data_IF_553301035403
#
_entry.id   IF_553301035403
#
_cell.length_a   1.000
_cell.length_b   1.000
_cell.length_c   1.000
_cell.angle_alpha   90.00
_cell.angle_beta   90.00
_cell.angle_gamma   90.00
#
_symmetry.space_group_name_H-M   'P 1'
#
loop_
_entity.id
_entity.type
_entity.pdbx_description
1 polymer ?
#
# COMPACT_ATOMS: atom_id res chain seq x y z
N UNK A 1 -0.35 13.30 16.91
CA UNK A 1 0.39 11.60 16.64
C UNK A 1 1.58 12.00 15.70
N UNK A 2 3.11 11.28 15.80
CA UNK A 2 4.17 11.35 15.02
C UNK A 2 3.48 10.64 13.62
N UNK A 3 4.58 11.37 12.62
CA UNK A 3 4.70 10.86 11.26
C UNK A 3 4.86 9.13 10.82
N UNK A 4 5.97 8.80 11.32
CA UNK A 4 6.39 7.51 11.51
C UNK A 4 5.36 6.51 12.58
N UNK A 5 4.18 6.97 13.37
CA UNK A 5 3.24 6.15 13.94
C UNK A 5 2.28 6.05 12.94
N UNK A 6 1.65 7.40 12.27
CA UNK A 6 0.66 7.25 11.14
C UNK A 6 1.40 6.00 10.06
N UNK A 7 2.50 5.95 9.79
CA UNK A 7 3.06 4.93 8.77
C UNK A 7 2.74 3.98 9.24
N UNK A 8 3.07 3.48 10.41
CA UNK A 8 3.33 2.55 10.64
C UNK A 8 2.21 1.49 10.96
N UNK A 9 1.19 2.65 11.63
CA UNK A 9 -0.60 1.95 11.84
C UNK A 9 -1.16 1.54 10.19
N UNK A 10 -0.39 2.56 9.47
CA UNK A 10 -1.18 2.67 7.64
C UNK A 10 -0.36 1.68 7.28
N UNK A 11 0.46 0.97 7.44
CA UNK A 11 1.24 -0.11 6.77
C UNK A 11 0.83 -1.57 7.70
N UNK A 12 0.53 -1.21 8.77
CA UNK A 12 0.29 -2.55 9.08
C UNK A 12 -1.66 -3.13 8.83
N UNK A 13 -2.42 -1.94 8.70
CA UNK A 13 -3.71 -2.00 8.31
C UNK A 13 -3.93 -3.00 6.94
N UNK A 14 -2.85 -2.04 5.87
CA UNK A 14 -2.51 -3.14 4.43
C UNK A 14 -1.79 -4.17 4.37
N UNK A 15 -0.94 -4.87 5.31
CA UNK A 15 -0.52 -6.14 6.01
C UNK A 15 -1.36 -7.14 5.24
N UNK A 16 -2.58 -7.04 6.26
CA UNK A 16 -3.06 -8.10 6.41
C UNK A 16 -4.26 -9.01 4.90
N UNK A 17 -4.43 -7.50 4.62
CA UNK A 17 -4.96 -7.73 2.59
C UNK A 17 -3.78 -8.04 1.97
N UNK A 18 -2.61 -7.66 1.62
CA UNK A 18 -1.52 -7.74 1.04
C UNK A 18 -1.18 -8.99 0.90
N UNK A 19 -1.03 -9.49 2.11
CA UNK A 19 -0.43 -10.88 2.81
C UNK A 19 -1.67 -11.97 1.82
N UNK A 20 -2.78 -11.29 2.41
CA UNK A 20 -4.00 -12.47 1.86
C UNK A 20 -4.08 -13.19 0.12
N UNK A 21 -3.71 -11.54 0.13
CA UNK A 21 -3.65 -11.85 -2.23
C UNK A 21 -2.60 -12.68 -2.61
N UNK A 22 -1.32 -12.23 -2.33
CA UNK A 22 -0.03 -12.95 -1.97
C UNK A 22 -0.47 -14.38 -1.88
N UNK A 23 -0.59 -15.02 -0.63
CA UNK A 23 -1.00 -16.07 0.05
C UNK A 23 -1.70 -16.84 -0.94
N UNK A 24 -3.04 -16.63 -1.17
CA UNK A 24 -4.03 -17.11 -2.12
C UNK A 24 -3.10 -16.75 -3.79
N UNK A 25 -2.32 -16.51 -4.33
CA UNK A 25 -1.79 -15.82 -5.37
C UNK A 25 -0.96 -17.77 -5.64
N UNK A 26 0.22 -17.61 -4.42
CA UNK A 26 1.11 -18.47 -4.51
C UNK A 26 0.49 -19.83 -4.54
N UNK A 27 -0.39 -20.31 -2.97
CA UNK A 27 -1.06 -21.54 -2.96
C UNK A 27 -1.87 -22.16 -4.00
N UNK A 28 -2.49 -21.15 -5.39
CA UNK A 28 -3.46 -21.06 -6.45
C UNK A 28 -2.53 -21.39 -7.27
N UNK A 29 -0.72 -21.33 -7.52
CA UNK A 29 -0.21 -21.54 -8.54
C UNK A 29 0.65 -22.65 -8.16
N UNK A 30 0.42 -23.16 -6.98
CA UNK A 30 1.05 -24.73 -6.28
C UNK A 30 0.95 -26.19 -7.08
N UNK A 31 -0.24 -26.00 -7.85
CA UNK A 31 -0.62 -27.54 -8.30
C UNK A 31 0.00 -27.13 -9.59
N UNK A 32 0.15 -25.89 -10.24
CA UNK A 32 0.53 -26.27 -11.69
C UNK A 32 2.21 -26.55 -11.57
N UNK A 33 3.04 -26.05 -10.56
CA UNK A 33 4.34 -26.54 -10.66
C UNK A 33 4.38 -28.13 -10.35
N UNK A 34 3.23 -28.81 -9.37
CA UNK A 34 3.47 -29.93 -9.07
C UNK A 34 3.04 -31.01 -9.99
N UNK A 35 1.89 -30.54 -10.86
CA UNK A 35 1.08 -31.56 -11.47
C UNK A 35 1.92 -31.78 -12.86
N UNK A 36 2.45 -33.37 -13.35
CA UNK A 36 2.66 -33.67 -14.32
C UNK A 36 1.74 -33.92 -15.31
N UNK A 37 2.28 -34.47 -16.94
CA UNK A 37 1.44 -34.86 -17.61
C UNK A 37 1.76 -33.69 -19.37
N UNK A 38 1.27 -33.86 -20.43
CA UNK A 38 1.18 -33.03 -20.90
C UNK A 38 1.78 -32.05 -20.74
N UNK A 39 2.85 -31.21 -21.03
CA UNK A 39 2.63 -29.18 -21.14
C UNK A 39 2.76 -29.11 -19.89
N UNK A 40 3.41 -29.85 -18.97
CA UNK A 40 4.25 -29.49 -17.12
C UNK A 40 5.32 -28.93 -17.53
N UNK A 41 5.95 -28.90 -18.23
CA UNK A 41 7.27 -27.92 -18.66
C UNK A 41 6.92 -26.51 -18.53
N UNK A 42 5.87 -26.51 -19.63
CA UNK A 42 5.56 -24.83 -19.80
C UNK A 42 4.30 -24.53 -18.01
N UNK A 43 3.60 -25.54 -18.03
CA UNK A 43 3.08 -24.89 -16.26
C UNK A 43 4.09 -24.83 -15.52
N UNK A 44 4.85 -25.54 -15.21
CA UNK A 44 6.07 -25.18 -14.23
C UNK A 44 6.55 -24.10 -13.98
N UNK A 45 6.73 -23.54 -15.53
CA UNK A 45 7.99 -23.10 -15.47
C UNK A 45 7.02 -21.19 -15.26
N UNK A 46 6.03 -21.24 -15.60
CA UNK A 46 4.37 -20.33 -15.35
C UNK A 46 4.07 -19.94 -14.01
N UNK A 47 4.04 -21.27 -13.27
CA UNK A 47 3.63 -21.35 -12.14
C UNK A 47 4.98 -20.39 -11.15
N UNK A 48 6.20 -21.26 -11.94
CA UNK A 48 7.31 -21.13 -10.70
C UNK A 48 7.72 -19.16 -10.73
N UNK A 49 7.51 -18.33 -12.03
CA UNK A 49 7.25 -17.44 -12.59
C UNK A 49 6.62 -16.40 -11.68
N UNK A 50 4.79 -17.08 -11.58
CA UNK A 50 3.98 -16.52 -10.68
C UNK A 50 4.47 -16.31 -9.25
N UNK A 51 5.00 -17.65 -8.73
CA UNK A 51 5.40 -17.51 -7.06
C UNK A 51 6.31 -16.94 -6.79
N UNK A 52 7.57 -16.31 -7.45
CA UNK A 52 8.47 -15.74 -7.19
C UNK A 52 8.67 -14.19 -7.75
N UNK A 53 8.08 -14.09 -8.25
CA UNK A 53 7.17 -12.93 -8.69
C UNK A 53 6.23 -11.93 -8.18
N UNK A 54 5.17 -12.46 -7.21
CA UNK A 54 4.49 -12.48 -6.33
C UNK A 54 5.12 -12.10 -5.12
N UNK A 55 5.93 -13.42 -4.51
CA UNK A 55 6.36 -13.02 -3.49
C UNK A 55 7.42 -11.99 -3.32
N UNK A 56 8.31 -11.53 -4.49
CA UNK A 56 8.87 -10.56 -4.92
C UNK A 56 8.67 -9.16 -4.61
N UNK A 57 7.35 -8.93 -5.45
CA UNK A 57 6.81 -8.01 -5.68
C UNK A 57 5.86 -7.77 -4.22
N UNK A 58 5.36 -8.02 -3.47
CA UNK A 58 4.56 -8.20 -2.28
C UNK A 58 5.81 -7.48 -1.63
N UNK A 59 6.92 -7.99 -1.16
CA UNK A 59 8.01 -8.01 -0.45
C UNK A 59 8.85 -6.21 -0.87
N UNK A 60 8.27 -5.95 -1.81
CA UNK A 60 9.14 -4.85 -2.43
C UNK A 60 7.84 -3.97 -2.13
N UNK A 61 6.53 -3.86 -2.30
CA UNK A 61 5.55 -3.58 -1.91
C UNK A 61 5.12 -3.19 -0.08
N UNK A 62 5.64 -4.10 0.09
CA UNK A 62 5.66 -3.54 1.66
C UNK A 62 6.73 -2.82 2.68
N UNK A 63 7.90 -3.25 1.92
CA UNK A 63 9.17 -2.35 2.28
C UNK A 63 9.19 -1.46 1.12
N UNK A 64 9.32 -0.98 0.37
CA UNK A 64 9.59 -0.11 -0.76
C UNK A 64 8.69 1.23 -0.66
N UNK A 65 6.96 0.97 -0.23
CA UNK A 65 6.04 2.07 -0.25
C UNK A 65 5.68 2.75 0.61
N UNK A 66 6.28 2.21 1.85
CA UNK A 66 6.34 3.22 3.13
C UNK A 66 7.97 3.83 3.15
N UNK A 67 9.12 3.00 2.78
CA UNK A 67 10.26 3.84 2.48
C UNK A 67 9.88 4.59 1.77
N UNK A 68 9.35 4.60 0.21
CA UNK A 68 9.24 6.25 -0.47
C UNK A 68 7.98 7.07 0.29
N UNK A 69 7.25 6.68 0.62
CA UNK A 69 6.48 7.66 1.76
C UNK A 69 7.29 8.38 2.83
N UNK A 70 7.85 7.71 3.89
CA UNK A 70 9.09 8.51 4.37
C UNK A 70 10.01 9.46 3.68
N UNK A 71 10.55 9.34 2.44
CA UNK A 71 11.31 10.09 2.15
C UNK A 71 10.66 11.27 1.52
N UNK A 72 8.93 10.99 0.69
CA UNK A 72 8.49 11.81 0.19
C UNK A 72 8.06 12.87 1.09
N UNK A 73 7.21 12.34 2.66
CA UNK A 73 6.53 13.07 3.73
C UNK A 73 7.20 14.09 4.42
N UNK A 74 8.96 13.85 4.04
CA UNK A 74 9.77 15.04 4.40
C UNK A 74 9.85 16.73 2.93
N UNK A 75 9.40 16.18 1.63
CA UNK A 75 9.08 17.40 1.09
C UNK A 75 7.58 17.64 0.98
N UNK A 76 6.84 16.52 1.64
CA UNK A 76 4.94 16.95 1.24
C UNK A 76 4.72 17.42 2.70
N UNK A 77 3.65 18.81 2.03
CA UNK A 77 2.77 19.47 3.58
C UNK A 77 1.85 18.28 3.85
N UNK A 78 1.40 18.19 4.83
CA UNK A 78 0.06 17.41 5.33
C UNK A 78 -0.82 17.55 4.41
N UNK A 79 -1.66 16.80 4.07
CA UNK A 79 -2.68 17.09 3.18
C UNK A 79 -3.93 17.78 4.74
N UNK A 80 -3.68 17.28 5.57
CA UNK A 80 -4.82 18.43 7.07
C UNK A 80 -4.54 19.78 7.11
N UNK A 81 -2.79 19.95 6.22
CA UNK A 81 -2.49 21.38 6.45
C UNK A 81 -3.58 22.96 6.06
N UNK A 82 -4.22 22.20 4.77
CA UNK A 82 -5.11 23.28 4.41
C UNK A 82 -6.47 23.18 4.92
N UNK A 83 -6.87 22.19 5.35
CA UNK A 83 -8.02 22.36 6.72
C UNK A 83 -7.56 22.99 7.72
N UNK A 84 -6.65 22.88 8.15
CA UNK A 84 -5.96 23.40 9.55
C UNK A 84 -5.92 24.69 9.42
N UNK A 85 -5.42 25.20 7.87
CA UNK A 85 -5.68 26.74 7.46
C UNK A 85 -6.92 27.54 7.07
N UNK A 86 -7.14 26.75 6.78
CA UNK A 86 -9.17 27.18 6.72
C UNK A 86 -10.02 27.17 8.42
N UNK A 87 -9.38 26.32 8.87
CA UNK A 87 -10.52 26.53 10.24
C UNK A 87 -9.53 27.75 11.05
N UNK A 88 -8.00 27.62 10.93
CA UNK A 88 -7.60 28.69 11.44
C UNK A 88 -8.00 30.47 10.62
N UNK A 89 -8.11 30.18 9.56
CA UNK A 89 -8.46 31.51 8.71
C UNK A 89 -10.44 31.98 9.09
N UNK A 90 -11.11 30.67 9.59
CA UNK A 90 -12.60 30.97 10.04
C UNK A 90 -12.42 31.43 11.62
N UNK A 91 -12.02 30.67 12.26
CA UNK A 91 -11.51 31.60 13.48
C UNK A 91 -10.60 33.07 13.80
N UNK A 92 -10.68 33.39 12.36
CA UNK A 92 -9.25 34.60 12.72
C UNK A 92 -10.27 35.76 11.81
N UNK A 93 -11.48 35.60 11.05
CA UNK A 93 -12.07 36.36 10.34
C UNK A 93 -13.60 36.58 11.44
N UNK A 94 -13.93 37.61 11.87
CA UNK A 94 -14.80 37.79 12.18
C UNK A 94 -16.14 37.12 11.37
N UNK A 95 -16.91 36.93 11.31
CA UNK A 95 -18.40 36.67 10.49
C UNK A 95 -18.77 38.08 10.04
N UNK A 96 -18.75 38.34 8.83
CA UNK A 96 -19.26 39.37 8.41
C UNK A 96 -20.67 38.60 7.96
N UNK A 97 -21.43 38.70 8.53
CA UNK A 97 -22.67 38.85 8.30
C UNK A 97 -23.21 39.45 7.42
N UNK A 98 -23.98 38.77 6.49
CA UNK A 98 -24.56 39.61 4.87
C UNK A 98 -24.73 38.76 3.83
N UNK A 99 -25.63 37.87 3.33
CA UNK A 99 -26.37 37.49 2.47
C UNK A 99 -27.83 37.45 2.81
N UNK A 100 -28.68 38.02 2.53
CA UNK A 100 -29.73 38.44 2.27
C UNK A 100 -30.25 37.73 0.74
#
# INVERSE_FOLDING_TARGET
RSIRDAIVESSSVRLRPILMTSIATVVGAVPLVLAGGPGSASRATIGIVVIFGVSFSTLLSLFVVPAFYMLLAKYTRSPEAVGQELEKLEASTPSVGGHA
#
